data_IF_829202302803
#
_entry.id   IF_829202302803
#
_cell.length_a   1.000
_cell.length_b   1.000
_cell.length_c   1.000
_cell.angle_alpha   90.00
_cell.angle_beta   90.00
_cell.angle_gamma   90.00
#
_symmetry.space_group_name_H-M   'P 1'
#
loop_
_entity.id
_entity.type
_entity.pdbx_description
1 polymer ?
#
# COMPACT_ATOMS: atom_id res chain seq x y z
N UNK A 1 -2.07 8.34 13.71
CA UNK A 1 -1.64 8.78 13.09
C UNK A 1 -1.57 7.34 12.19
N UNK A 2 -2.25 7.09 11.09
CA UNK A 2 -2.51 6.28 9.94
C UNK A 2 -2.15 6.18 8.56
N UNK A 3 -1.61 5.23 8.33
CA UNK A 3 -0.73 4.92 7.37
C UNK A 3 -2.37 4.45 6.04
N UNK A 4 -1.76 4.89 4.90
CA UNK A 4 -3.07 4.79 3.65
C UNK A 4 -1.96 3.98 2.84
N UNK A 5 -2.59 2.90 2.42
CA UNK A 5 -1.62 2.34 1.35
C UNK A 5 -2.62 2.02 0.16
N UNK A 6 -2.52 2.62 -0.82
CA UNK A 6 -3.64 2.46 -2.23
C UNK A 6 -2.92 1.94 -3.52
N UNK A 7 -3.38 1.02 -3.57
CA UNK A 7 -2.65 -0.42 -4.46
C UNK A 7 -3.24 0.34 -5.72
N UNK A 8 -2.39 0.24 -7.17
CA UNK A 8 -2.88 0.67 -8.61
C UNK A 8 -3.72 -0.91 -9.31
N UNK A 9 -5.08 -0.72 -8.33
CA UNK A 9 -5.72 -1.64 -8.92
C UNK A 9 -7.26 -1.22 -8.82
N UNK A 10 -8.11 -1.96 -9.22
CA UNK A 10 -9.57 -1.01 -8.90
C UNK A 10 -10.37 -2.32 -7.89
N UNK A 11 -10.86 -2.23 -7.47
CA UNK A 11 -12.08 -3.14 -6.60
C UNK A 11 -13.35 -3.79 -7.64
N UNK A 12 -12.41 -4.75 -8.09
CA UNK A 12 -13.57 -5.72 -8.84
C UNK A 12 -14.59 -6.29 -8.23
N UNK A 13 -15.75 -6.49 -8.94
CA UNK A 13 -17.31 -7.08 -8.17
C UNK A 13 -17.09 -7.80 -6.96
N UNK A 14 -16.04 -8.19 -6.65
CA UNK A 14 -15.77 -9.25 -5.63
C UNK A 14 -15.75 -8.70 -4.06
N UNK A 15 -16.58 -8.58 -3.63
CA UNK A 15 -16.94 -7.91 -2.54
C UNK A 15 -16.37 -8.74 -0.85
N UNK A 16 -15.09 -8.96 -0.56
CA UNK A 16 -14.33 -9.76 0.25
C UNK A 16 -12.90 -9.54 0.28
N UNK A 17 -12.32 -9.14 1.39
CA UNK A 17 -11.13 -9.10 1.73
C UNK A 17 -10.61 -10.89 1.56
N UNK A 18 -9.73 -10.32 0.23
CA UNK A 18 -9.73 -11.96 0.23
C UNK A 18 -10.55 -13.07 -0.38
N UNK A 19 -10.93 -13.24 -1.62
CA UNK A 19 -11.33 -14.51 -2.03
C UNK A 19 -11.38 -14.38 -3.39
N UNK A 20 -10.77 -15.87 -3.64
CA UNK A 20 -10.56 -16.57 -5.38
C UNK A 20 -8.93 -15.87 -5.66
N UNK A 21 -8.24 -16.67 -5.21
CA UNK A 21 -6.72 -17.49 -6.03
C UNK A 21 -8.02 -18.01 -7.45
N UNK A 22 -7.78 -18.01 -8.62
CA UNK A 22 -8.62 -18.22 -9.65
C UNK A 22 -9.38 -17.69 -10.55
N UNK A 23 -9.45 -16.21 -10.43
CA UNK A 23 -9.84 -15.75 -11.98
C UNK A 23 -9.03 -14.22 -11.90
N UNK A 24 -8.04 -14.76 -13.10
CA UNK A 24 -7.82 -13.79 -14.26
C UNK A 24 -7.57 -12.71 -13.92
N UNK A 25 -6.92 -11.45 -13.19
CA UNK A 25 -5.91 -10.33 -13.67
C UNK A 25 -5.04 -10.89 -14.24
N UNK A 26 -5.06 -10.40 -15.90
CA UNK A 26 -3.82 -10.96 -16.53
C UNK A 26 -2.75 -10.22 -15.58
N UNK A 27 -1.64 -11.25 -15.25
CA UNK A 27 -0.99 -11.29 -14.91
C UNK A 27 0.27 -9.74 -15.29
N UNK A 28 -0.11 -9.72 -16.88
CA UNK A 28 0.20 -8.45 -17.75
C UNK A 28 -0.66 -6.69 -17.65
N UNK A 29 -1.56 -7.02 -16.90
CA UNK A 29 -2.24 -6.14 -16.97
C UNK A 29 -1.92 -4.89 -16.07
N UNK A 30 -1.20 -5.20 -14.83
CA UNK A 30 -1.30 -4.14 -13.90
C UNK A 30 0.32 -4.98 -13.18
N UNK A 31 1.30 -3.99 -13.42
CA UNK A 31 2.44 -4.62 -12.59
C UNK A 31 2.32 -3.63 -11.27
N UNK A 32 2.02 -3.82 -10.24
CA UNK A 32 1.93 -2.92 -9.31
C UNK A 32 2.96 -3.14 -8.30
N UNK A 33 3.73 -1.76 -8.37
CA UNK A 33 5.19 -2.07 -7.51
C UNK A 33 5.01 -2.27 -5.68
N UNK A 34 3.69 -2.03 -5.45
CA UNK A 34 3.59 -2.42 -4.30
C UNK A 34 2.93 -3.62 -4.04
N UNK A 35 2.25 -4.22 -4.54
CA UNK A 35 1.49 -5.75 -4.48
C UNK A 35 2.97 -6.75 -4.68
N UNK A 36 4.22 -6.44 -5.70
CA UNK A 36 5.17 -7.41 -5.80
C UNK A 36 5.81 -7.32 -4.61
N UNK A 37 6.02 -6.43 -3.64
CA UNK A 37 6.55 -5.90 -2.82
C UNK A 37 6.20 -6.31 -1.48
N UNK A 38 5.06 -6.39 -1.09
CA UNK A 38 4.14 -6.94 -0.44
C UNK A 38 3.64 -8.17 -0.24
N UNK A 39 3.40 -8.44 -1.55
CA UNK A 39 2.60 -10.31 -1.76
C UNK A 39 3.50 -10.99 -2.67
N UNK A 40 3.86 -12.52 -2.57
CA UNK A 40 4.31 -13.53 -3.50
C UNK A 40 3.20 -14.02 -4.29
N UNK A 41 3.26 -14.52 -5.02
CA UNK A 41 2.77 -15.44 -5.95
C UNK A 41 0.89 -15.95 -5.45
N UNK A 42 0.66 -15.70 -4.15
CA UNK A 42 -0.22 -16.04 -3.47
C UNK A 42 -0.88 -15.74 -1.92
N UNK A 43 0.48 -14.87 -1.34
CA UNK A 43 0.61 -15.29 0.32
C UNK A 43 1.42 -13.69 0.60
N UNK A 44 0.67 -13.20 1.26
CA UNK A 44 1.48 -11.77 2.16
C UNK A 44 2.98 -12.41 2.27
N UNK A 45 3.90 -11.47 2.66
CA UNK A 45 4.98 -11.85 2.96
C UNK A 45 4.87 -12.16 4.04
N UNK A 46 6.10 -12.97 4.57
CA UNK A 46 5.77 -12.64 6.63
C UNK A 46 6.69 -11.78 6.94
N UNK A 47 7.42 -11.45 6.41
CA UNK A 47 8.02 -9.95 6.87
C UNK A 47 7.39 -8.69 6.86
N UNK A 48 6.17 -8.92 5.81
CA UNK A 48 5.37 -7.63 5.70
C UNK A 48 4.35 -7.85 6.78
N UNK A 49 3.10 -9.19 7.05
CA UNK A 49 2.81 -9.33 7.60
C UNK A 49 3.79 -8.64 9.27
N UNK A 50 4.12 -9.21 9.71
CA UNK A 50 5.53 -8.77 10.96
C UNK A 50 5.34 -7.34 11.04
N UNK A 51 5.75 -6.94 10.10
CA UNK A 51 6.00 -5.61 10.30
C UNK A 51 4.45 -4.49 10.37
N UNK A 52 3.45 -5.06 9.38
CA UNK A 52 1.85 -4.34 9.75
C UNK A 52 1.83 -4.17 11.42
N UNK A 53 1.76 -6.08 12.23
CA UNK A 53 1.55 -6.61 13.42
C UNK A 53 2.27 -5.42 14.12
N UNK A 54 3.39 -4.99 13.99
CA UNK A 54 4.59 -4.54 14.85
C UNK A 54 4.37 -2.91 15.24
N UNK A 55 3.85 -2.59 13.99
CA UNK A 55 3.89 -0.92 13.96
C UNK A 55 3.00 -0.43 14.90
N UNK A 56 2.98 0.64 15.49
CA UNK A 56 2.33 1.55 16.22
C UNK A 56 1.36 2.12 15.39
N UNK A 57 1.52 2.07 14.06
CA UNK A 57 0.37 3.12 13.58
C UNK A 57 -0.60 2.04 12.72
N UNK A 58 -1.89 2.54 12.53
CA UNK A 58 -3.18 2.33 12.09
C UNK A 58 -2.67 1.79 10.74
N UNK A 59 -2.96 0.74 10.02
CA UNK A 59 -2.62 0.66 8.63
C UNK A 59 -4.16 0.52 7.65
N UNK A 60 -4.10 1.03 6.58
CA UNK A 60 -5.26 0.62 5.80
C UNK A 60 -5.09 0.76 3.90
N UNK A 61 -5.51 -0.57 3.75
CA UNK A 61 -5.21 -1.23 2.82
C UNK A 61 -6.46 -0.93 1.74
N UNK A 62 -6.01 -0.32 0.31
CA UNK A 62 -7.18 0.54 -0.30
C UNK A 62 -6.68 -0.02 -2.10
N UNK A 63 -7.46 -0.30 -2.98
CA UNK A 63 -7.54 -0.32 -4.32
C UNK A 63 -8.02 0.98 -4.49
N UNK A 64 -8.17 1.88 -5.63
CA UNK A 64 -7.86 2.74 -6.24
C UNK A 64 -9.11 3.38 -5.80
N UNK A 65 -10.33 3.01 -6.65
CA UNK A 65 -11.32 2.98 -6.84
C UNK A 65 -11.98 3.40 -5.32
N UNK A 66 -11.76 2.74 -4.42
CA UNK A 66 -12.23 2.64 -2.91
C UNK A 66 -11.45 3.53 -2.52
N UNK A 67 -10.15 4.24 -2.52
CA UNK A 67 -9.78 4.86 -2.47
C UNK A 67 -10.50 6.61 -3.02
N UNK A 68 -10.47 6.39 -3.42
CA UNK A 68 -11.24 7.85 -4.42
C UNK A 68 -12.30 7.67 -3.72
N UNK A 69 -13.56 6.69 -3.75
CA UNK A 69 -14.80 6.78 -3.69
C UNK A 69 -14.91 7.41 -1.92
N UNK A 70 -13.82 6.33 -0.84
CA UNK A 70 -13.49 6.77 0.21
C UNK A 70 -13.57 8.34 0.86
N UNK A 71 -12.43 8.78 0.07
CA UNK A 71 -12.15 10.20 -0.26
C UNK A 71 -11.78 11.51 -0.60
N UNK A 72 -12.11 10.96 -1.72
CA UNK A 72 -13.23 12.21 -2.76
C UNK A 72 -11.55 12.83 -3.64
N UNK A 73 -10.72 12.02 -3.41
CA UNK A 73 -9.37 12.59 -3.46
C UNK A 73 -8.48 11.28 -4.75
N UNK A 74 -7.97 12.24 -5.74
CA UNK A 74 -6.71 11.09 -6.32
C UNK A 74 -5.37 11.51 -6.38
N UNK A 75 -4.97 10.67 -6.78
CA UNK A 75 -3.64 10.31 -6.61
C UNK A 75 -2.80 9.84 -8.01
N UNK A 76 -1.48 10.23 -7.89
CA UNK A 76 -0.83 8.62 -8.81
C UNK A 76 -0.63 7.60 -8.00
N UNK A 77 -1.25 6.59 -8.81
CA UNK A 77 -1.22 5.09 -7.96
C UNK A 77 0.34 4.22 -8.15
N UNK A 78 0.91 3.17 -7.51
CA UNK A 78 0.43 3.07 -6.18
C UNK A 78 1.07 4.01 -5.63
N UNK A 79 0.15 4.97 -3.90
CA UNK A 79 0.52 5.42 -3.30
C UNK A 79 0.79 5.38 -1.80
N UNK A 80 1.34 5.77 -0.73
CA UNK A 80 1.77 5.70 0.84
C UNK A 80 1.26 7.12 0.81
N UNK A 81 0.24 6.93 1.57
CA UNK A 81 -0.16 8.36 2.25
C UNK A 81 0.09 8.21 3.69
N UNK A 82 0.09 9.22 4.53
CA UNK A 82 0.25 9.73 6.36
C UNK A 82 -0.70 10.31 6.63
N UNK A 83 -1.43 9.84 7.20
CA UNK A 83 -2.97 10.80 7.48
C UNK A 83 -2.86 11.07 9.16
N UNK A 84 -2.80 11.91 9.41
CA UNK A 84 -2.60 13.00 10.89
C UNK A 84 -3.95 13.64 10.90
N UNK A 85 -3.60 15.18 11.05
CA UNK A 85 -4.78 16.25 10.73
C UNK A 85 -5.29 16.97 9.48
N UNK A 86 -3.93 16.32 8.49
CA UNK A 86 -4.00 16.52 6.81
C UNK A 86 -3.71 14.77 6.47
N UNK A 87 -3.60 14.62 5.22
CA UNK A 87 -3.31 13.68 4.09
C UNK A 87 -2.13 14.15 3.73
N UNK A 88 -0.84 13.46 3.79
CA UNK A 88 0.56 13.93 3.12
C UNK A 88 0.49 12.73 2.83
N UNK A 89 1.58 13.03 1.19
CA UNK A 89 2.47 11.88 0.58
C UNK A 89 3.26 11.38 0.93
N UNK A 90 3.61 10.28 1.83
CA UNK A 90 4.54 9.44 2.61
C UNK A 90 5.47 9.04 1.19
N UNK A 91 5.23 7.98 0.28
CA UNK A 91 5.65 7.32 -1.06
C UNK A 91 4.48 7.96 -1.71
N UNK A 92 5.48 8.35 -3.24
CA UNK A 92 4.46 8.47 -4.41
C UNK A 92 4.75 7.31 -5.28
N UNK A 93 4.19 7.05 -6.72
CA UNK A 93 4.62 5.53 -7.02
C UNK A 93 6.17 5.66 -7.66
N UNK A 94 6.38 6.85 -8.01
CA UNK A 94 7.72 7.27 -8.78
C UNK A 94 8.84 6.23 -7.52
N UNK A 95 8.73 6.95 -6.18
CA UNK A 95 9.95 6.34 -5.10
C UNK A 95 9.19 4.71 -4.89
N UNK A 96 8.04 4.16 -4.70
CA UNK A 96 7.72 3.01 -4.85
C UNK A 96 8.19 2.07 -5.97
N UNK A 97 8.04 2.33 -7.27
CA UNK A 97 8.55 1.81 -8.08
C UNK A 97 10.23 1.62 -8.54
N UNK A 98 11.07 2.51 -7.64
CA UNK A 98 12.29 1.83 -7.20
C UNK A 98 12.87 0.99 -6.58
N UNK A 99 12.24 0.74 -5.33
CA UNK A 99 12.06 -0.42 -4.63
C UNK A 99 12.48 -1.90 -4.82
N UNK A 100 13.09 -2.30 -5.11
CA UNK A 100 13.40 -4.12 -5.45
C UNK A 100 13.03 -4.71 -4.57
N UNK A 101 12.92 -4.69 -3.29
CA UNK A 101 12.69 -5.61 -2.44
C UNK A 101 11.82 -5.17 -1.15
N UNK A 102 11.38 -5.61 -0.43
CA UNK A 102 10.34 -4.87 0.61
C UNK A 102 10.81 -4.70 1.62
N UNK A 103 12.15 -4.77 1.85
CA UNK A 103 12.70 -4.45 3.12
C UNK A 103 13.53 -2.94 3.05
N UNK A 104 14.01 -2.39 1.77
CA UNK A 104 13.86 -1.39 1.13
C UNK A 104 12.81 -0.19 1.34
N UNK A 105 11.20 -0.59 1.24
CA UNK A 105 9.76 -0.33 1.67
C UNK A 105 10.21 -0.14 2.82
N UNK A 106 9.78 -0.78 3.70
CA UNK A 106 10.16 -1.03 5.21
C UNK A 106 10.85 -0.12 5.44
N UNK A 107 12.00 0.10 4.98
CA UNK A 107 13.20 0.91 5.67
C UNK A 107 12.29 2.46 5.43
N UNK A 108 12.70 2.46 4.62
CA UNK A 108 11.97 4.14 3.71
C UNK A 108 10.62 4.22 4.52
N UNK A 109 10.20 3.81 4.57
CA UNK A 109 8.28 3.69 5.71
C UNK A 109 9.05 4.28 6.76
N UNK A 110 9.80 3.87 7.58
CA UNK A 110 10.14 3.68 9.03
C UNK A 110 10.96 5.46 9.22
N UNK A 111 12.01 5.50 8.16
CA UNK A 111 12.88 6.89 8.09
C UNK A 111 12.46 7.77 7.78
N UNK A 112 10.93 7.72 7.12
CA UNK A 112 9.72 9.06 6.87
C UNK A 112 9.06 9.17 8.51
N UNK A 113 8.55 8.27 9.00
CA UNK A 113 8.01 7.93 9.89
C UNK A 113 8.57 8.75 11.25
N UNK A 114 9.92 8.60 11.48
CA UNK A 114 10.60 8.87 12.38
C UNK A 114 10.97 10.57 12.16
N UNK A 115 10.55 11.24 10.90
CA UNK A 115 11.04 12.31 10.68
C UNK A 115 10.04 13.16 11.03
N UNK A 116 9.05 12.65 11.05
CA UNK A 116 7.19 12.83 11.30
C UNK A 116 6.67 12.91 12.69
N UNK A 117 7.71 12.57 13.53
CA UNK A 117 7.50 12.44 15.17
C UNK A 117 7.85 13.87 16.34
N UNK A 118 7.14 14.93 16.26
CA UNK A 118 7.28 16.61 16.68
C UNK A 118 8.52 15.83 17.49
N UNK A 119 9.70 16.50 18.12
CA UNK A 119 10.56 16.25 18.85
C UNK A 119 9.91 17.82 20.35
#
# INVERSE_FOLDING_TARGET
>A
MKLIFVYNADSGPISGLFDIGHKIISPDTYTCGLCKLTFDTFTEKQAWRAFRESSPFEMEFLHRDEFENKYGLTYDYPVILLRHAETEVLLSNKQIDQFAQLDDLIEAIKERLKNQEPN
#
